data_IF_696484882429
#
_entry.id   IF_696484882429
#
_cell.length_a   1.000
_cell.length_b   1.000
_cell.length_c   1.000
_cell.angle_alpha   90.00
_cell.angle_beta   90.00
_cell.angle_gamma   90.00
#
_symmetry.space_group_name_H-M   'P 1'
#
loop_
_entity.id
_entity.type
_entity.pdbx_description
1 polymer ?
#
# COMPACT_ATOMS: atom_id res chain seq x y z
N UNK A 1 29.47 28.25 14.12
CA UNK A 1 28.18 28.82 14.39
C UNK A 1 29.39 30.18 13.75
N UNK A 2 28.47 31.24 13.19
CA UNK A 2 28.91 32.14 12.21
C UNK A 2 29.44 33.41 13.93
N UNK A 3 30.74 33.99 13.58
CA UNK A 3 31.03 35.08 14.80
C UNK A 3 31.37 36.56 14.35
N UNK A 4 31.01 36.51 12.94
CA UNK A 4 31.61 37.47 12.12
C UNK A 4 30.97 37.78 11.03
N UNK A 5 30.57 39.06 10.63
CA UNK A 5 29.69 39.57 9.63
C UNK A 5 30.89 39.24 8.11
N UNK A 6 30.96 38.51 8.04
CA UNK A 6 31.97 38.09 6.53
C UNK A 6 30.49 37.93 5.47
N UNK A 7 31.14 38.94 4.45
CA UNK A 7 30.73 39.04 2.89
C UNK A 7 31.01 38.18 2.22
N UNK A 8 30.83 37.33 1.41
CA UNK A 8 30.86 36.60 -0.13
C UNK A 8 31.78 37.24 -0.90
N UNK A 9 32.45 36.64 -1.15
CA UNK A 9 33.35 37.27 -2.73
C UNK A 9 32.73 37.06 -4.13
N UNK A 10 31.42 36.35 -4.16
CA UNK A 10 30.03 36.84 -4.97
C UNK A 10 30.06 37.94 -5.73
N UNK A 11 29.56 37.77 -6.83
CA UNK A 11 29.02 39.11 -7.56
C UNK A 11 27.64 39.86 -6.37
N UNK A 12 26.59 38.96 -6.06
CA UNK A 12 25.54 39.34 -5.13
C UNK A 12 26.18 40.23 -3.93
N UNK A 13 27.20 39.71 -3.20
CA UNK A 13 28.11 40.24 -2.11
C UNK A 13 27.14 39.42 -0.80
N UNK A 14 26.37 38.71 -0.88
CA UNK A 14 25.89 38.08 0.56
C UNK A 14 26.28 37.53 1.49
N UNK A 15 25.61 37.89 2.52
CA UNK A 15 26.44 37.47 3.98
C UNK A 15 26.59 36.05 3.87
N UNK A 16 27.62 35.39 4.39
CA UNK A 16 28.17 34.24 4.37
C UNK A 16 26.86 33.31 4.99
N UNK A 17 26.65 33.67 6.10
CA UNK A 17 26.10 33.28 6.99
C UNK A 17 24.41 32.75 6.10
N UNK A 18 24.00 33.74 5.51
CA UNK A 18 23.01 33.79 4.14
C UNK A 18 23.47 32.40 3.44
N UNK A 19 24.41 32.32 3.09
CA UNK A 19 24.80 31.29 1.76
C UNK A 19 24.97 29.93 2.81
N UNK A 20 25.35 30.19 3.74
CA UNK A 20 25.65 29.05 4.06
C UNK A 20 24.18 28.53 4.86
N UNK A 21 23.35 29.31 5.59
CA UNK A 21 21.69 28.61 5.82
C UNK A 21 21.11 28.16 4.39
N UNK A 22 21.11 28.76 3.62
CA UNK A 22 21.11 28.19 2.28
C UNK A 22 21.14 27.63 1.59
N UNK A 23 22.26 26.97 2.22
CA UNK A 23 23.07 25.27 1.61
C UNK A 23 22.38 24.75 2.70
N UNK A 24 22.08 24.52 3.44
CA UNK A 24 22.19 24.01 4.60
C UNK A 24 20.37 23.37 4.87
N UNK A 25 19.34 24.56 4.87
CA UNK A 25 18.32 24.89 4.76
C UNK A 25 17.07 23.35 4.39
N UNK A 26 17.60 23.13 2.87
CA UNK A 26 17.41 21.76 2.11
C UNK A 26 17.06 20.34 2.87
N UNK A 27 18.11 20.02 3.71
CA UNK A 27 18.16 18.89 4.36
C UNK A 27 16.65 17.81 4.59
N UNK A 28 15.69 18.85 5.27
CA UNK A 28 14.36 17.93 5.57
C UNK A 28 13.26 17.89 4.37
N UNK A 29 13.15 19.62 3.27
CA UNK A 29 12.36 19.43 2.40
C UNK A 29 12.88 17.79 1.48
N UNK A 30 14.14 17.99 1.24
CA UNK A 30 14.64 17.60 0.47
C UNK A 30 13.96 15.80 0.84
N UNK A 31 14.31 15.49 1.87
CA UNK A 31 14.07 14.23 2.53
C UNK A 31 12.13 13.87 2.69
N UNK A 32 11.66 14.60 2.29
CA UNK A 32 10.53 15.02 2.45
C UNK A 32 9.69 14.53 1.11
N UNK A 33 10.62 15.15 0.24
CA UNK A 33 9.88 15.09 -1.38
C UNK A 33 10.78 13.81 -1.85
N UNK A 34 11.64 13.07 -1.01
CA UNK A 34 11.92 11.94 -1.84
C UNK A 34 11.62 10.72 -1.06
N UNK A 35 11.13 10.45 0.21
CA UNK A 35 10.32 9.82 1.20
C UNK A 35 8.68 9.82 0.24
N UNK A 36 7.98 10.82 -0.48
CA UNK A 36 7.23 11.06 -0.75
C UNK A 36 6.99 10.32 -2.12
N UNK A 37 8.26 10.54 -2.95
CA UNK A 37 8.33 9.52 -4.05
C UNK A 37 7.65 7.97 -4.26
N UNK A 38 8.29 7.52 -3.16
CA UNK A 38 8.30 6.01 -2.77
C UNK A 38 7.42 5.67 -1.49
N UNK A 39 6.44 6.13 -1.10
CA UNK A 39 5.77 5.92 -0.44
C UNK A 39 4.67 5.11 0.11
N UNK A 40 4.83 3.77 1.03
CA UNK A 40 3.80 3.01 1.51
C UNK A 40 2.58 3.27 2.25
N UNK A 41 2.41 4.84 2.52
CA UNK A 41 0.91 5.75 2.59
C UNK A 41 -0.46 4.89 2.07
N UNK A 42 -1.19 4.15 2.51
CA UNK A 42 -2.87 4.32 2.39
C UNK A 42 -3.43 4.77 2.69
N UNK A 43 -4.74 5.20 2.18
CA UNK A 43 -6.13 6.33 2.36
C UNK A 43 -6.42 5.76 4.41
N UNK A 44 -6.50 5.98 4.89
CA UNK A 44 -6.95 5.78 6.42
C UNK A 44 -7.68 6.90 6.99
N UNK A 45 -8.53 6.42 8.27
CA UNK A 45 -9.65 7.23 9.22
C UNK A 45 -8.77 7.29 9.97
N UNK A 46 -7.67 6.62 10.37
CA UNK A 46 -7.48 5.87 11.69
C UNK A 46 -5.48 6.85 11.62
N UNK A 47 -5.46 8.26 12.16
CA UNK A 47 -4.66 8.89 12.37
C UNK A 47 -3.30 7.82 12.95
N UNK A 48 -3.30 6.95 13.77
CA UNK A 48 -2.15 6.46 14.08
C UNK A 48 -1.30 5.23 13.38
N UNK A 49 -2.24 5.35 12.23
CA UNK A 49 -1.54 4.55 11.09
C UNK A 49 -0.45 5.64 9.95
N UNK A 50 -0.84 6.87 10.10
CA UNK A 50 -0.37 7.78 8.98
C UNK A 50 1.23 7.66 9.71
N UNK A 51 1.18 8.04 11.39
CA UNK A 51 2.47 7.91 11.93
C UNK A 51 3.53 6.58 11.32
N UNK A 52 2.73 5.39 11.64
CA UNK A 52 3.66 4.03 10.84
C UNK A 52 3.76 3.68 9.34
N UNK A 53 3.19 4.60 9.03
CA UNK A 53 3.33 4.80 7.49
C UNK A 53 4.69 5.84 7.30
N UNK A 54 4.81 6.68 8.29
CA UNK A 54 5.87 7.89 8.16
C UNK A 54 7.19 7.06 8.73
N UNK A 55 6.83 6.37 9.71
CA UNK A 55 8.12 5.66 10.41
C UNK A 55 8.38 4.51 9.36
N UNK A 56 7.93 4.05 8.62
CA UNK A 56 8.73 2.84 7.54
C UNK A 56 9.16 3.47 6.76
N UNK A 57 8.82 4.47 5.63
CA UNK A 57 9.00 5.53 4.89
C UNK A 57 10.38 5.86 4.83
N UNK A 58 10.58 6.71 6.64
CA UNK A 58 11.57 7.33 6.72
C UNK A 58 12.45 6.06 7.29
N UNK A 59 12.12 5.03 7.61
CA UNK A 59 13.39 3.92 7.79
C UNK A 59 14.25 3.53 6.59
N UNK A 60 13.21 2.88 5.97
CA UNK A 60 13.70 2.59 4.50
C UNK A 60 14.56 3.65 3.81
N UNK A 61 14.07 4.95 3.86
CA UNK A 61 15.46 5.93 3.49
C UNK A 61 16.54 5.49 4.30
N UNK A 62 16.62 5.64 5.47
CA UNK A 62 17.51 5.96 5.97
C UNK A 62 18.58 4.20 6.00
N UNK A 63 17.95 3.46 5.47
CA UNK A 63 18.60 1.86 5.50
C UNK A 63 19.27 1.94 4.46
N UNK A 64 18.51 2.74 3.56
CA UNK A 64 18.78 2.79 1.75
C UNK A 64 20.10 3.51 1.97
N UNK A 65 20.26 4.53 2.82
CA UNK A 65 21.38 5.55 2.84
C UNK A 65 22.84 4.52 3.41
N UNK A 66 22.28 4.25 4.65
CA UNK A 66 23.17 3.72 5.29
C UNK A 66 24.00 2.48 4.34
N UNK A 67 22.91 1.75 3.44
CA UNK A 67 23.28 0.63 2.41
C UNK A 67 24.44 1.04 1.56
N UNK A 68 23.98 2.39 0.89
CA UNK A 68 24.92 2.62 -0.38
C UNK A 68 26.52 3.23 -0.16
N UNK A 69 26.21 4.26 1.45
CA UNK A 69 27.39 4.36 1.69
C UNK A 69 28.44 2.86 2.85
N UNK A 70 27.83 2.71 2.68
CA UNK A 70 28.67 0.71 3.16
C UNK A 70 29.05 0.13 1.75
N UNK A 71 28.02 0.11 0.70
CA UNK A 71 28.08 -0.77 -0.61
C UNK A 71 28.27 -0.10 -1.59
N UNK A 72 29.34 0.76 -1.71
CA UNK A 72 29.63 2.19 -3.08
C UNK A 72 29.31 1.42 -4.29
N UNK A 73 29.73 -0.08 -4.68
CA UNK A 73 29.68 -0.05 -5.91
C UNK A 73 28.50 -1.00 -6.33
N UNK A 74 27.57 -1.27 -5.27
CA UNK A 74 26.29 -1.78 -5.34
C UNK A 74 25.16 -1.36 -6.69
N UNK A 75 24.94 -2.05 -7.42
CA UNK A 75 24.42 -1.12 -8.69
C UNK A 75 24.62 -0.48 -8.91
N UNK A 76 26.20 0.18 -8.83
CA UNK A 76 26.91 1.31 -9.90
C UNK A 76 26.18 1.55 -11.11
N UNK A 77 26.36 3.08 -11.39
CA UNK A 77 26.08 3.28 -12.66
C UNK A 77 24.66 3.34 -13.09
N UNK A 78 23.35 2.66 -11.92
CA UNK A 78 21.66 2.80 -12.24
C UNK A 78 21.64 3.94 -11.66
N UNK A 79 20.53 4.41 -12.02
CA UNK A 79 20.10 6.09 -11.71
C UNK A 79 18.52 5.55 -10.60
N UNK A 80 18.60 4.45 -10.77
CA UNK A 80 17.01 3.81 -10.13
C UNK A 80 17.45 2.96 -8.73
N UNK A 81 18.71 3.19 -8.39
CA UNK A 81 19.31 2.08 -6.99
C UNK A 81 18.18 2.15 -5.94
N UNK A 82 17.48 3.41 -5.73
CA UNK A 82 16.29 3.28 -4.93
C UNK A 82 15.26 1.98 -4.64
N UNK A 83 14.69 2.38 -5.92
CA UNK A 83 13.67 1.36 -6.72
C UNK A 83 14.34 -0.06 -6.23
N UNK A 84 15.19 -0.36 -6.52
CA UNK A 84 15.92 -1.61 -6.60
C UNK A 84 16.37 -2.02 -5.26
N UNK A 85 16.37 -1.22 -4.31
CA UNK A 85 16.48 -1.30 -2.62
C UNK A 85 15.54 -1.61 -2.07
N UNK A 86 14.18 -1.23 -2.53
CA UNK A 86 12.93 -0.96 -1.86
C UNK A 86 12.45 -2.64 -2.47
N UNK A 87 12.69 -2.76 -3.36
CA UNK A 87 12.62 -3.93 -4.17
C UNK A 87 12.86 -5.61 -3.37
N UNK A 88 13.94 -4.82 -3.08
CA UNK A 88 15.41 -6.10 -2.59
C UNK A 88 14.62 -6.33 -1.09
N UNK A 89 14.77 -5.01 -0.09
CA UNK A 89 14.26 -4.93 1.07
C UNK A 89 13.12 -5.86 1.20
N UNK A 90 11.54 -5.54 0.48
CA UNK A 90 10.63 -5.76 0.63
C UNK A 90 10.61 -7.21 0.59
N UNK A 91 11.27 -7.99 -1.11
CA UNK A 91 11.62 -9.31 -0.80
C UNK A 91 12.02 -9.88 0.18
N UNK A 92 13.49 -9.34 1.21
CA UNK A 92 13.97 -9.96 1.73
C UNK A 92 13.05 -9.95 3.33
N UNK A 93 12.28 -9.47 3.44
CA UNK A 93 11.33 -9.29 4.81
C UNK A 93 10.62 -9.88 4.77
N UNK A 94 9.33 -9.90 3.57
CA UNK A 94 8.67 -10.94 3.39
C UNK A 94 9.01 -12.79 3.18
N UNK A 95 9.69 -12.67 2.62
CA UNK A 95 10.43 -14.34 2.44
C UNK A 95 9.76 -14.95 3.24
N UNK A 96 11.19 -14.90 4.27
CA UNK A 96 10.82 -15.95 5.79
C UNK A 96 9.43 -15.97 6.36
N UNK A 97 8.75 -15.20 5.87
CA UNK A 97 6.89 -15.19 5.84
C UNK A 97 6.16 -15.92 4.75
N UNK A 98 6.94 -15.94 3.86
CA UNK A 98 5.86 -16.80 2.65
C UNK A 98 6.61 -18.53 2.89
N UNK A 99 7.58 -18.43 2.84
CA UNK A 99 8.11 -19.79 3.46
C UNK A 99 7.51 -20.74 4.35
N UNK A 100 7.03 -20.03 5.49
CA UNK A 100 6.22 -20.65 6.83
C UNK A 100 5.16 -20.54 6.55
N UNK A 101 4.53 -20.16 5.28
CA UNK A 101 2.62 -20.40 5.46
C UNK A 101 2.57 -21.55 4.65
N UNK A 102 1.79 -22.11 6.00
CA UNK A 102 0.96 -23.34 5.10
C UNK A 102 -0.30 -23.33 4.52
N UNK A 103 -1.06 -22.17 5.00
CA UNK A 103 -1.98 -21.69 3.93
C UNK A 103 -2.10 -21.14 2.34
N UNK A 104 -2.33 -21.78 1.62
CA UNK A 104 -2.40 -20.79 0.43
C UNK A 104 -3.21 -20.07 0.27
N UNK A 105 -2.61 -18.32 -0.18
CA UNK A 105 -3.99 -17.51 -0.43
C UNK A 105 -4.95 -17.79 -1.00
N UNK A 106 -6.41 -17.19 -1.36
CA UNK A 106 -7.45 -17.23 -1.78
C UNK A 106 -7.52 -17.47 -3.37
N UNK A 107 -6.88 -16.27 -3.68
CA UNK A 107 -6.49 -15.87 -5.27
C UNK A 107 -5.49 -17.32 -6.19
N UNK A 108 -5.72 -17.69 -7.11
CA UNK A 108 -5.01 -18.51 -8.04
C UNK A 108 -3.47 -18.14 -7.94
N UNK A 109 -3.51 -16.48 -8.42
CA UNK A 109 -2.09 -15.88 -8.92
C UNK A 109 -1.10 -15.77 -7.47
N UNK A 110 -1.72 -15.41 -6.32
CA UNK A 110 -1.13 -15.08 -5.12
C UNK A 110 -0.59 -16.81 -4.48
N UNK A 111 -1.60 -17.88 -5.08
CA UNK A 111 -1.05 -19.23 -4.48
C UNK A 111 0.31 -19.47 -5.72
N UNK A 112 -0.15 -19.61 -6.90
CA UNK A 112 1.34 -19.76 -7.63
C UNK A 112 2.23 -19.17 -6.97
N UNK A 113 2.26 -17.67 -6.76
CA UNK A 113 3.28 -16.93 -6.34
C UNK A 113 4.08 -17.83 -4.92
N UNK A 114 3.61 -17.77 -4.44
CA UNK A 114 3.65 -18.71 -3.12
C UNK A 114 4.33 -19.94 -3.33
N UNK A 115 3.81 -20.78 -3.62
CA UNK A 115 4.27 -22.24 -4.44
C UNK A 115 5.83 -21.46 -4.78
N UNK A 116 5.81 -20.80 -5.62
CA UNK A 116 6.98 -20.84 -6.57
C UNK A 116 7.86 -20.45 -5.32
N UNK A 117 8.01 -19.19 -4.44
CA UNK A 117 8.68 -18.98 -3.21
C UNK A 117 9.02 -20.01 -2.42
N UNK A 118 7.86 -21.34 -2.00
CA UNK A 118 8.45 -22.03 -1.17
C UNK A 118 9.21 -23.46 -2.30
N UNK A 119 8.76 -23.36 -3.09
CA UNK A 119 9.70 -24.12 -4.07
C UNK A 119 11.08 -24.06 -4.01
N UNK A 120 11.60 -22.92 -3.29
CA UNK A 120 13.11 -22.46 -3.60
C UNK A 120 13.72 -22.75 -5.34
N UNK A 121 14.70 -22.12 -5.33
CA UNK A 121 15.71 -22.14 -6.50
C UNK A 121 16.08 -23.50 -6.94
N UNK A 122 15.41 -23.94 -8.20
CA UNK A 122 15.54 -25.63 -8.19
C UNK A 122 17.10 -25.73 -8.56
N UNK A 123 17.84 -26.54 -7.78
CA UNK A 123 19.31 -27.29 -8.53
C UNK A 123 18.60 -28.19 -9.52
N UNK A 124 19.57 -28.21 -10.65
CA UNK A 124 18.67 -28.99 -11.96
C UNK A 124 18.33 -30.27 -11.56
N UNK A 125 17.05 -30.21 -12.57
CA UNK A 125 17.18 -32.07 -12.87
C UNK A 125 17.75 -33.19 -12.24
N UNK A 126 16.74 -34.13 -12.06
CA UNK A 126 16.18 -35.64 -13.14
C UNK A 126 15.26 -35.84 -12.04
N UNK A 127 14.34 -37.09 -12.39
CA UNK A 127 13.43 -37.81 -11.51
C UNK A 127 12.12 -36.95 -11.09
N UNK A 128 11.09 -37.10 -11.92
CA UNK A 128 9.73 -36.66 -11.67
C UNK A 128 9.02 -38.16 -11.25
N UNK A 129 8.43 -38.26 -10.38
CA UNK A 129 7.78 -39.67 -10.43
C UNK A 129 6.16 -39.04 -10.99
N UNK A 130 5.74 -39.58 -12.19
CA UNK A 130 4.41 -39.94 -13.37
C UNK A 130 2.86 -39.66 -11.87
N UNK A 131 2.80 -38.54 -12.50
CA UNK A 131 1.67 -37.96 -11.68
C UNK A 131 0.57 -37.98 -12.62
N UNK A 132 -1.01 -39.02 -12.37
CA UNK A 132 -2.33 -39.17 -12.71
C UNK A 132 -2.68 -37.81 -13.23
N UNK A 133 -3.64 -38.13 -14.69
CA UNK A 133 -3.88 -36.62 -14.98
C UNK A 133 -4.77 -36.28 -14.08
N UNK A 134 -4.31 -35.37 -13.86
CA UNK A 134 -5.91 -33.62 -13.39
C UNK A 134 -7.18 -33.40 -14.23
N UNK A 135 -7.73 -34.17 -13.42
CA UNK A 135 -9.25 -33.81 -14.22
C UNK A 135 -9.39 -32.36 -14.05
N UNK A 136 -9.87 -31.55 -15.10
CA UNK A 136 -10.35 -30.27 -15.36
C UNK A 136 -11.78 -30.36 -14.76
N UNK A 137 -11.89 -30.23 -13.69
CA UNK A 137 -13.25 -30.36 -13.36
C UNK A 137 -13.71 -29.14 -12.62
N UNK A 138 -15.05 -28.47 -13.77
CA UNK A 138 -15.79 -27.64 -13.83
C UNK A 138 -15.57 -26.88 -11.67
N UNK A 139 -15.28 -25.52 -12.05
CA UNK A 139 -15.32 -24.81 -11.03
C UNK A 139 -15.98 -24.75 -9.95
N UNK A 140 -15.83 -25.55 -8.73
CA UNK A 140 -16.48 -25.96 -7.57
C UNK A 140 -16.67 -24.96 -6.73
N UNK A 141 -18.44 -24.58 -7.55
CA UNK A 141 -18.85 -22.98 -6.11
C UNK A 141 -19.11 -23.52 -4.13
N UNK A 142 -18.27 -22.15 -4.27
CA UNK A 142 -17.81 -22.18 -3.06
C UNK A 142 -19.69 -22.50 -2.24
N UNK A 143 -19.31 -23.67 -1.37
CA UNK A 143 -20.55 -23.81 -0.15
C UNK A 143 -20.62 -23.31 0.99
N UNK A 144 -21.83 -22.88 1.01
CA UNK A 144 -22.60 -22.16 2.32
C UNK A 144 -22.20 -22.34 3.30
N UNK A 145 -21.55 -21.71 4.77
CA UNK A 145 -21.04 -22.14 5.94
C UNK A 145 -22.49 -22.81 6.40
N UNK A 146 -22.19 -23.85 6.85
CA UNK A 146 -23.61 -24.72 7.18
C UNK A 146 -24.11 -24.70 8.87
N UNK A 147 -23.43 -23.60 9.42
CA UNK A 147 -23.63 -22.74 10.60
C UNK A 147 -24.01 -21.49 10.93
N UNK A 148 -24.07 -20.68 8.98
CA UNK A 148 -24.57 -19.45 9.48
C UNK A 148 -26.11 -19.69 8.58
N UNK A 149 -27.01 -18.50 9.50
CA UNK A 149 -28.77 -18.59 8.90
C UNK A 149 -28.03 -18.19 7.41
N UNK A 150 -29.09 -18.59 6.15
CA UNK A 150 -29.16 -18.19 5.01
C UNK A 150 -29.53 -16.40 5.03
N UNK A 151 -28.26 -15.66 4.60
CA UNK A 151 -28.85 -14.27 4.24
C UNK A 151 -29.79 -14.52 2.94
N UNK A 152 -30.56 -13.97 2.86
CA UNK A 152 -31.45 -13.81 1.72
C UNK A 152 -30.22 -13.04 0.86
N UNK A 153 -30.47 -14.13 -0.31
CA UNK A 153 -29.33 -13.54 -1.67
C UNK A 153 -30.43 -12.56 -2.24
N UNK A 154 -30.49 -11.10 -2.11
CA UNK A 154 -30.69 -10.15 -3.11
C UNK A 154 -31.40 -11.05 -4.38
N UNK A 155 -32.30 -11.38 -4.88
CA UNK A 155 -31.94 -11.86 -6.50
C UNK A 155 -32.12 -10.32 -6.95
N UNK A 156 -31.25 -10.28 -8.10
CA UNK A 156 -31.64 -9.01 -8.95
C UNK A 156 -33.17 -8.93 -9.84
N UNK A 157 -33.29 -7.84 -9.68
CA UNK A 157 -35.09 -7.97 -9.76
C UNK A 157 -34.48 -8.32 -11.50
N UNK A 158 -35.70 -9.06 -12.35
CA UNK A 158 -35.29 -9.44 -14.20
C UNK A 158 -35.47 -7.65 -14.75
N UNK A 159 -34.25 -7.87 -16.04
CA UNK A 159 -34.01 -6.86 -16.46
C UNK A 159 -35.04 -6.12 -17.22
N UNK A 160 -35.92 -5.54 -16.93
CA UNK A 160 -37.31 -4.60 -17.71
C UNK A 160 -36.21 -3.93 -18.73
N UNK A 161 -36.28 -4.55 -20.10
CA UNK A 161 -36.08 -3.81 -21.27
C UNK A 161 -37.26 -2.77 -21.93
N UNK A 162 -35.95 -1.14 -21.48
CA UNK A 162 -37.26 -0.24 -22.33
C UNK A 162 -37.43 0.73 -21.37
N UNK A 163 -36.63 1.20 -20.47
CA UNK A 163 -36.94 2.56 -19.47
C UNK A 163 -35.67 3.14 -19.67
N UNK A 164 -35.74 4.65 -20.34
CA UNK A 164 -34.72 5.82 -20.87
C UNK A 164 -34.42 6.07 -19.80
N UNK A 165 -32.91 6.17 -20.14
CA UNK A 165 -31.27 6.70 -19.36
C UNK A 165 -31.80 7.66 -18.05
N UNK A 166 -32.49 8.39 -18.48
CA UNK A 166 -32.56 9.77 -17.76
C UNK A 166 -33.04 9.90 -15.94
N UNK A 167 -33.73 8.46 -15.52
CA UNK A 167 -34.55 7.89 -14.60
C UNK A 167 -33.73 6.95 -13.66
N UNK A 168 -32.53 6.30 -13.45
CA UNK A 168 -32.06 6.07 -12.73
C UNK A 168 -30.87 6.95 -12.08
N UNK A 169 -30.84 8.25 -12.48
CA UNK A 169 -30.21 8.88 -10.94
C UNK A 169 -30.63 9.97 -10.18
N UNK A 170 -32.51 9.29 -10.01
CA UNK A 170 -33.17 9.85 -9.14
C UNK A 170 -33.18 8.87 -8.02
N UNK A 171 -33.48 7.51 -8.25
CA UNK A 171 -33.04 6.28 -7.44
C UNK A 171 -32.27 6.29 -6.92
N UNK A 172 -31.03 6.46 -6.92
CA UNK A 172 -29.51 6.29 -6.49
C UNK A 172 -29.68 7.74 -5.24
N UNK A 173 -29.91 8.72 -5.64
CA UNK A 173 -30.09 9.89 -5.04
C UNK A 173 -30.97 9.76 -3.60
N UNK A 174 -32.38 8.79 -4.21
CA UNK A 174 -33.08 8.54 -3.09
C UNK A 174 -32.45 7.82 -1.74
N UNK A 175 -32.00 6.77 -1.90
CA UNK A 175 -31.88 5.69 -0.78
C UNK A 175 -30.14 6.46 -0.23
N UNK A 176 -29.66 7.20 -0.98
CA UNK A 176 -28.73 7.78 0.27
C UNK A 176 -28.70 8.57 0.93
N UNK A 177 -30.18 9.49 0.95
CA UNK A 177 -31.29 9.98 1.64
C UNK A 177 -31.88 9.73 2.98
N UNK A 178 -32.42 8.35 2.50
CA UNK A 178 -33.32 7.31 3.36
C UNK A 178 -32.43 6.88 4.49
N UNK A 179 -31.35 6.75 4.08
CA UNK A 179 -30.07 6.71 4.83
C UNK A 179 -29.54 7.52 5.89
N UNK A 180 -29.49 8.27 5.36
CA UNK A 180 -29.00 9.57 6.55
C UNK A 180 -30.39 9.77 7.52
N UNK A 181 -31.21 9.62 7.50
CA UNK A 181 -32.65 10.04 8.45
C UNK A 181 -32.82 9.33 9.31
N UNK A 182 -32.11 7.34 9.22
CA UNK A 182 -32.33 6.79 9.70
C UNK A 182 -31.45 6.94 11.17
N UNK A 183 -30.56 7.83 11.27
CA UNK A 183 -29.48 8.10 12.19
C UNK A 183 -30.17 9.01 13.06
N UNK A 184 -31.22 9.74 12.90
CA UNK A 184 -32.06 10.62 13.98
C UNK A 184 -33.05 10.28 14.85
N UNK A 185 -32.82 9.27 15.75
CA UNK A 185 -34.17 8.78 16.52
C UNK A 185 -34.96 10.11 17.47
N UNK A 186 -36.17 10.33 17.32
CA UNK A 186 -36.77 11.28 17.85
C UNK A 186 -36.43 11.78 19.64
N UNK A 187 -35.38 13.14 19.73
CA UNK A 187 -35.54 13.61 20.32
C UNK A 187 -37.00 14.01 21.77
N UNK A 188 -36.45 13.16 23.01
CA UNK A 188 -37.53 13.07 23.75
C UNK A 188 -37.75 14.94 23.95
N UNK A 189 -39.11 15.22 24.63
CA UNK A 189 -39.52 16.32 24.65
C UNK A 189 -38.78 16.61 26.04
N UNK A 190 -38.40 18.13 26.33
CA UNK A 190 -38.21 18.18 27.78
C UNK A 190 -38.86 18.67 28.45
N UNK A 191 -38.72 18.13 29.72
CA UNK A 191 -39.36 18.03 30.86
C UNK A 191 -39.52 19.62 31.92
N UNK A 192 -40.42 19.92 31.70
CA UNK A 192 -40.67 21.10 32.81
C UNK A 192 -40.08 21.46 34.51
N UNK A 193 -39.11 22.15 34.68
CA UNK A 193 -38.88 22.40 36.19
C UNK A 193 -38.99 20.77 37.31
#
# INVERSE_FOLDING_TARGET
MHKDASLSAREDIKPQIILDYNSTKGGVDNLDKVTATYSCQRMTARWPFVIFYNIVDVSAYNAYVLWTEINQQWNGGKLYRRRLFLEELGKALITPKIQRRVRPPRSTAAASAVQKIQAGPSTHASNQPEMDPVDTGSGKKRKRCQLCPPRQDNEDPPALHGVPQDEVFVLYSSRTRAQAQAHQGPASPPTPC
#
